data_IF_663289609219
#
_entry.id   IF_663289609219
#
_cell.length_a   1.000
_cell.length_b   1.000
_cell.length_c   1.000
_cell.angle_alpha   90.00
_cell.angle_beta   90.00
_cell.angle_gamma   90.00
#
_symmetry.space_group_name_H-M   'P 1'
#
loop_
_entity.id
_entity.type
_entity.pdbx_description
1 polymer ?
#
# COMPACT_ATOMS: atom_id res chain seq x y z
N UNK A 1 1.59 42.51 10.13
CA UNK A 1 2.45 41.54 9.07
C UNK A 1 2.57 40.21 9.58
N UNK A 2 2.46 39.42 8.92
CA UNK A 2 1.59 38.06 9.80
C UNK A 2 2.64 37.13 8.12
N UNK A 3 3.97 36.59 8.36
CA UNK A 3 3.95 36.05 7.54
C UNK A 3 3.68 35.32 7.33
N UNK A 4 3.69 35.00 6.01
CA UNK A 4 3.68 33.63 5.03
C UNK A 4 4.44 32.31 5.54
N UNK A 5 4.08 31.79 6.47
CA UNK A 5 4.51 30.27 6.68
C UNK A 5 4.48 29.54 4.74
N UNK A 6 5.68 28.45 4.56
CA UNK A 6 5.41 28.05 3.48
C UNK A 6 4.35 26.50 3.72
N UNK A 7 3.23 26.82 2.95
CA UNK A 7 2.35 26.25 2.96
C UNK A 7 2.69 24.88 2.09
N UNK A 8 3.23 23.53 2.87
CA UNK A 8 3.39 22.33 2.54
C UNK A 8 2.18 21.97 1.49
N UNK A 9 2.25 22.17 0.24
CA UNK A 9 1.32 21.87 -1.16
C UNK A 9 1.25 20.24 -0.75
N UNK A 10 -0.09 20.03 -0.53
CA UNK A 10 -0.81 18.99 -0.30
C UNK A 10 -1.37 18.60 -1.81
N UNK A 11 -0.41 17.73 -2.45
CA UNK A 11 -0.56 17.24 -3.84
C UNK A 11 -1.74 16.21 -3.55
N UNK A 12 -2.86 15.90 -2.36
CA UNK A 12 -4.09 15.55 -2.15
C UNK A 12 -4.77 16.01 -3.26
N UNK A 13 -5.34 16.23 -3.65
CA UNK A 13 -6.23 17.52 -4.29
C UNK A 13 -7.67 16.55 -4.24
N UNK A 14 -8.47 16.97 -3.27
CA UNK A 14 -9.75 16.59 -3.14
C UNK A 14 -9.53 14.94 -3.37
N UNK A 15 -10.34 14.25 -2.09
CA UNK A 15 -10.70 13.13 -1.66
C UNK A 15 -12.55 12.90 -1.68
N UNK A 16 -12.73 14.01 -3.21
CA UNK A 16 -14.38 13.84 -3.77
C UNK A 16 -14.21 12.51 -4.43
N UNK A 17 -15.29 11.16 -4.13
CA UNK A 17 -15.77 10.56 -4.98
C UNK A 17 -16.27 11.30 -5.88
N UNK A 18 -16.42 11.08 -7.54
CA UNK A 18 -17.71 11.01 -8.34
C UNK A 18 -18.53 10.63 -8.04
N UNK A 19 -19.62 11.97 -8.00
CA UNK A 19 -21.34 11.78 -7.96
C UNK A 19 -21.88 10.42 -8.10
N UNK A 20 -21.07 9.77 -9.65
CA UNK A 20 -21.82 8.49 -9.20
C UNK A 20 -20.94 6.91 -9.50
N UNK A 21 -19.87 7.43 -7.93
CA UNK A 21 -19.24 6.12 -7.77
C UNK A 21 -20.33 5.49 -7.25
N UNK A 22 -20.35 4.15 -7.57
CA UNK A 22 -20.66 2.55 -7.21
C UNK A 22 -20.18 2.01 -5.96
N UNK A 23 -20.07 1.12 -5.04
CA UNK A 23 -20.04 0.20 -4.06
C UNK A 23 -19.76 1.39 -2.88
N UNK A 24 -20.24 2.18 -2.78
CA UNK A 24 -19.76 3.40 -1.45
C UNK A 24 -20.97 2.49 -0.67
N UNK A 25 -21.85 2.02 -0.84
CA UNK A 25 -22.51 1.16 0.10
C UNK A 25 -21.92 0.06 0.55
N UNK A 26 -20.92 -0.22 0.38
CA UNK A 26 -20.47 -1.72 1.15
C UNK A 26 -19.31 -1.26 1.93
N UNK A 27 -18.92 0.01 2.14
CA UNK A 27 -18.29 0.51 3.29
C UNK A 27 -19.38 1.27 4.15
N UNK A 28 -20.86 1.20 4.56
CA UNK A 28 -21.70 1.97 5.27
C UNK A 28 -20.94 1.73 6.85
N UNK A 29 -20.90 0.20 7.55
CA UNK A 29 -20.02 -0.07 8.32
C UNK A 29 -18.95 -0.47 7.82
N UNK A 30 -18.28 0.03 10.13
CA UNK A 30 -17.11 0.00 10.25
C UNK A 30 -16.43 -1.10 10.21
N UNK A 31 -17.42 -2.36 10.40
CA UNK A 31 -16.79 -3.57 10.54
C UNK A 31 -16.82 -4.34 8.83
N UNK A 32 -17.59 -4.03 7.88
CA UNK A 32 -17.68 -4.25 6.63
C UNK A 32 -16.48 -3.66 5.97
N UNK A 33 -16.26 -2.44 6.02
CA UNK A 33 -15.16 -1.28 5.24
C UNK A 33 -13.97 -2.21 6.11
N UNK A 34 -13.71 -2.63 6.98
CA UNK A 34 -13.04 -3.56 7.88
C UNK A 34 -12.18 -4.94 7.33
N UNK A 35 -13.33 -5.75 7.24
CA UNK A 35 -13.27 -6.67 6.50
C UNK A 35 -12.96 -6.94 4.69
N UNK A 36 -13.75 -5.96 4.28
CA UNK A 36 -12.74 -5.67 2.82
C UNK A 36 -12.05 -5.35 2.37
N UNK A 37 -11.49 -4.14 3.29
CA UNK A 37 -9.88 -3.88 3.63
C UNK A 37 -9.03 -4.59 3.77
N UNK A 38 -9.32 -6.23 5.28
CA UNK A 38 -8.46 -6.91 5.80
C UNK A 38 -8.79 -7.84 4.30
N UNK A 39 -9.29 -8.28 3.74
CA UNK A 39 -9.43 -9.46 2.16
C UNK A 39 -8.19 -8.36 1.26
N UNK A 40 -8.55 -7.54 0.76
CA UNK A 40 -7.98 -6.78 0.25
C UNK A 40 -6.51 -6.78 0.55
N UNK A 41 -6.11 -6.45 2.06
CA UNK A 41 -4.37 -6.40 1.93
C UNK A 41 -3.95 -7.97 1.78
N UNK A 42 -4.66 -8.77 1.78
CA UNK A 42 -4.58 -10.04 2.08
C UNK A 42 -4.48 -10.26 0.65
N UNK A 43 -5.05 -10.47 -0.31
CA UNK A 43 -4.85 -10.46 -2.19
C UNK A 43 -3.42 -9.46 -2.43
N UNK A 44 -3.48 -8.67 -2.16
CA UNK A 44 -2.32 -7.37 -2.29
C UNK A 44 -0.86 -7.88 -2.10
N UNK A 45 -1.11 -9.06 -0.98
CA UNK A 45 -0.03 -9.53 -0.75
C UNK A 45 0.34 -11.13 -0.91
N UNK A 46 -0.19 -11.26 -1.90
CA UNK A 46 -0.49 -12.30 -2.34
C UNK A 46 0.47 -13.13 -3.44
N UNK A 47 1.41 -13.95 -3.72
CA UNK A 47 2.32 -13.66 -4.60
C UNK A 47 1.80 -13.50 -6.21
N UNK A 48 0.73 -13.97 -6.78
CA UNK A 48 0.53 -13.33 -8.15
C UNK A 48 -0.37 -12.36 -8.01
N UNK A 49 0.00 -11.29 -6.90
CA UNK A 49 -0.65 -10.31 -6.82
C UNK A 49 0.94 -9.29 -7.07
N UNK A 50 1.73 -10.24 -6.32
CA UNK A 50 3.27 -9.46 -6.32
C UNK A 50 3.79 -10.15 -7.36
N UNK A 51 3.79 -10.84 -8.31
CA UNK A 51 4.34 -11.21 -9.42
C UNK A 51 3.84 -9.94 -10.28
N UNK A 52 2.32 -9.78 -10.68
CA UNK A 52 1.63 -8.71 -11.33
C UNK A 52 2.68 -7.70 -11.06
N UNK A 53 2.65 -7.01 -10.00
CA UNK A 53 3.51 -5.75 -9.43
C UNK A 53 4.74 -6.09 -10.37
N UNK A 54 5.64 -6.85 -10.09
CA UNK A 54 6.89 -6.90 -10.39
C UNK A 54 6.99 -6.93 -11.55
N UNK A 55 6.16 -7.59 -12.38
CA UNK A 55 6.25 -7.56 -14.34
C UNK A 55 5.89 -6.28 -14.50
N UNK A 56 4.85 -5.49 -13.92
CA UNK A 56 4.13 -4.16 -14.75
C UNK A 56 4.14 -2.58 -14.14
N UNK A 57 5.28 -3.04 -13.25
CA UNK A 57 5.78 -1.52 -12.27
C UNK A 57 7.08 -1.36 -12.17
N UNK A 58 7.58 -1.08 -13.67
CA UNK A 58 8.98 -0.43 -13.83
C UNK A 58 8.85 1.18 -13.57
N UNK A 59 9.67 2.01 -12.27
CA UNK A 59 9.35 3.45 -12.22
C UNK A 59 9.88 4.00 -13.19
N UNK A 60 10.81 3.82 -13.70
CA UNK A 60 11.81 4.26 -14.99
C UNK A 60 11.02 4.19 -16.34
N UNK A 61 9.99 3.67 -16.28
CA UNK A 61 9.22 4.32 -17.59
C UNK A 61 8.47 4.86 -17.54
N UNK A 62 7.80 5.63 -18.95
CA UNK A 62 6.92 6.35 -19.22
C UNK A 62 5.53 4.98 -18.78
N UNK A 63 4.59 6.09 -18.00
CA UNK A 63 3.53 5.10 -17.62
C UNK A 63 3.28 3.75 -16.71
N UNK A 64 4.24 4.24 -15.60
CA UNK A 64 4.50 3.19 -14.85
C UNK A 64 3.27 3.09 -13.50
N UNK A 65 2.83 4.48 -13.45
CA UNK A 65 1.50 4.95 -12.74
C UNK A 65 0.63 4.24 -12.83
N UNK A 66 0.21 4.32 -14.69
CA UNK A 66 -0.96 3.90 -15.27
C UNK A 66 -1.10 2.07 -14.71
N UNK A 67 0.25 1.54 -15.24
CA UNK A 67 0.31 0.22 -14.78
C UNK A 67 -0.02 -0.39 -13.77
N UNK A 68 0.82 0.21 -12.60
CA UNK A 68 0.28 0.49 -11.43
C UNK A 68 -1.59 0.69 -10.89
N UNK A 69 -2.05 1.70 -11.13
CA UNK A 69 -3.31 1.52 -11.21
C UNK A 69 -4.34 0.60 -11.86
N UNK A 70 -3.79 -0.25 -13.18
CA UNK A 70 -4.44 -1.35 -13.12
C UNK A 70 -4.27 -2.31 -12.31
N UNK A 71 -2.73 -2.45 -12.17
CA UNK A 71 -2.86 -3.86 -11.24
C UNK A 71 -3.17 -3.38 -9.73
N UNK A 72 -3.32 -2.10 -9.09
CA UNK A 72 -4.51 -2.21 -8.05
C UNK A 72 -5.92 -2.47 -8.27
N UNK A 73 -6.39 -2.00 -9.62
CA UNK A 73 -7.61 -2.37 -9.87
C UNK A 73 -7.90 -3.52 -9.84
N UNK A 74 -7.22 -4.67 -10.38
CA UNK A 74 -7.15 -6.13 -10.47
C UNK A 74 -7.32 -6.53 -9.01
N UNK A 75 -6.59 -6.45 -8.06
CA UNK A 75 -6.92 -6.70 -6.43
C UNK A 75 -7.87 -6.01 -5.86
N UNK A 76 -8.33 -4.70 -6.20
CA UNK A 76 -9.71 -4.67 -6.06
C UNK A 76 -11.17 -5.17 -6.30
N UNK A 77 -10.52 -5.57 -8.08
CA UNK A 77 -11.79 -6.27 -8.47
C UNK A 77 -11.81 -8.22 -7.45
N UNK A 78 -10.55 -8.43 -7.72
CA UNK A 78 -10.60 -9.94 -6.90
C UNK A 78 -11.22 -9.68 -5.49
N UNK A 79 -11.00 -8.55 -4.62
CA UNK A 79 -11.32 -8.93 -3.17
C UNK A 79 -12.84 -8.48 -3.27
N UNK A 80 -13.66 -8.01 -4.17
CA UNK A 80 -15.15 -7.91 -3.86
C UNK A 80 -15.88 -9.10 -4.43
N UNK A 81 -15.16 -9.62 -6.10
CA UNK A 81 -15.62 -10.86 -6.50
C UNK A 81 -15.39 -12.32 -5.27
N UNK A 82 -14.67 -11.98 -4.30
CA UNK A 82 -13.78 -12.87 -3.14
C UNK A 82 -14.72 -13.08 -2.07
N UNK A 83 -15.28 -11.82 -1.89
CA UNK A 83 -16.12 -11.55 -0.73
C UNK A 83 -17.62 -11.91 -1.50
N UNK A 84 -18.21 -12.55 -2.46
CA UNK A 84 -19.64 -12.52 -3.14
C UNK A 84 -20.29 -11.53 -3.49
N UNK A 85 -19.53 -10.03 -3.31
CA UNK A 85 -20.21 -8.61 -3.73
C UNK A 85 -19.86 -8.49 -4.71
N UNK A 86 -19.99 -8.68 -5.91
CA UNK A 86 -19.66 -8.28 -7.18
C UNK A 86 -20.81 -7.89 -7.77
N UNK A 87 -22.10 -8.31 -7.44
CA UNK A 87 -23.75 -7.65 -7.58
C UNK A 87 -23.66 -6.21 -7.46
N UNK A 88 -23.30 -6.12 -6.40
CA UNK A 88 -23.35 -4.62 -5.97
C UNK A 88 -22.48 -3.70 -6.70
N UNK A 89 -21.51 -3.64 -7.96
CA UNK A 89 -20.66 -2.88 -8.76
C UNK A 89 -21.19 -3.60 -10.68
N UNK A 90 -22.27 -2.47 -11.32
CA UNK A 90 -22.53 -3.15 -12.07
C UNK A 90 -21.43 -2.43 -13.56
N UNK A 91 -20.80 -1.31 -12.53
CA UNK A 91 -19.39 -0.83 -14.21
C UNK A 91 -18.35 -0.02 -12.82
N UNK A 92 -17.39 -0.81 -13.28
CA UNK A 92 -16.17 -1.16 -12.71
C UNK A 92 -15.15 -0.09 -12.83
N UNK A 93 -15.34 0.80 -14.13
CA UNK A 93 -15.47 2.29 -14.45
C UNK A 93 -15.60 3.16 -13.15
N UNK A 94 -16.75 3.06 -12.64
CA UNK A 94 -17.37 3.69 -11.94
C UNK A 94 -16.77 3.54 -10.61
N UNK A 95 -16.02 2.22 -9.98
CA UNK A 95 -15.68 1.98 -8.55
C UNK A 95 -14.67 2.44 -8.48
N UNK A 96 -14.54 3.13 -7.45
CA UNK A 96 -12.98 4.71 -6.88
C UNK A 96 -12.26 3.35 -6.63
N UNK A 97 -11.97 2.31 -6.56
CA UNK A 97 -10.81 1.53 -5.48
C UNK A 97 -11.30 1.39 -4.01
N UNK A 98 -10.87 0.43 -3.63
CA UNK A 98 -11.05 0.20 -1.94
C UNK A 98 -10.37 0.92 -1.36
N UNK A 99 -9.34 1.66 -1.48
CA UNK A 99 -8.13 2.50 -0.61
C UNK A 99 -9.37 3.96 -0.74
N UNK A 100 -9.54 4.34 -2.14
CA UNK A 100 -10.16 5.56 -2.05
C UNK A 100 -11.24 5.93 -1.17
N UNK A 101 -12.51 4.72 -1.01
CA UNK A 101 -13.54 4.99 -0.40
C UNK A 101 -13.16 4.28 0.89
N UNK A 102 -12.01 3.58 1.65
CA UNK A 102 -11.41 3.57 2.91
C UNK A 102 -11.77 5.20 3.61
N UNK A 103 -10.57 6.50 2.81
CA UNK A 103 -10.02 7.47 2.92
C UNK A 103 -11.37 8.13 3.00
N UNK A 104 -12.34 7.83 1.86
CA UNK A 104 -13.42 8.93 1.79
C UNK A 104 -14.23 9.03 3.26
N UNK A 105 -14.85 7.64 3.19
CA UNK A 105 -16.07 7.36 4.70
C UNK A 105 -15.34 7.11 6.15
N UNK A 106 -13.98 6.82 6.20
CA UNK A 106 -13.17 6.26 7.27
C UNK A 106 -12.49 7.32 7.73
N UNK A 107 -11.79 8.79 6.83
CA UNK A 107 -10.57 9.31 7.41
C UNK A 107 -10.48 9.44 8.87
N UNK A 108 -11.49 9.92 9.25
CA UNK A 108 -11.63 10.12 10.68
C UNK A 108 -11.61 9.61 11.92
N UNK A 109 -11.74 7.63 11.54
CA UNK A 109 -11.89 6.47 12.39
C UNK A 109 -10.34 6.49 12.89
N UNK A 110 -9.40 6.65 13.69
CA UNK A 110 -8.78 6.02 13.99
C UNK A 110 -8.46 4.96 13.92
N UNK A 111 -9.28 3.97 14.00
CA UNK A 111 -9.02 2.39 13.81
C UNK A 111 -8.71 1.86 12.20
N UNK A 112 -9.60 2.48 11.50
CA UNK A 112 -9.50 2.34 10.18
C UNK A 112 -8.48 2.83 9.63
N UNK A 113 -7.98 4.30 10.13
CA UNK A 113 -7.05 4.41 9.29
C UNK A 113 -5.57 4.36 9.94
N UNK A 114 -5.38 3.80 10.97
CA UNK A 114 -4.04 2.77 11.34
C UNK A 114 -4.15 1.80 10.54
N UNK A 115 -5.16 1.02 10.28
CA UNK A 115 -5.22 -0.38 9.38
C UNK A 115 -5.26 -0.18 7.91
N UNK A 116 -5.32 1.22 7.62
CA UNK A 116 -4.82 2.10 6.24
C UNK A 116 -3.23 2.35 5.90
N UNK A 117 -2.93 2.82 7.11
CA UNK A 117 -1.86 3.40 6.93
C UNK A 117 -0.47 2.61 7.17
N UNK A 118 -0.95 1.79 7.98
CA UNK A 118 0.46 0.63 8.10
C UNK A 118 0.50 -0.29 6.61
N UNK A 119 -0.85 -0.31 5.89
CA UNK A 119 -0.37 -1.06 4.67
C UNK A 119 0.22 -0.25 3.74
N UNK A 120 -0.34 1.18 3.51
CA UNK A 120 0.34 2.35 2.55
C UNK A 120 1.96 2.28 2.69
N UNK A 121 2.07 2.17 3.96
CA UNK A 121 3.80 2.11 4.73
C UNK A 121 4.28 1.25 3.84
N UNK A 122 3.40 0.00 4.04
CA UNK A 122 4.18 -1.57 3.27
C UNK A 122 4.05 -1.54 1.55
N UNK A 123 3.28 -0.79 0.72
CA UNK A 123 3.05 -0.67 -0.60
C UNK A 123 4.72 0.61 -0.87
N UNK A 124 4.43 1.39 -0.15
CA UNK A 124 5.94 2.11 -0.18
C UNK A 124 7.17 1.24 -0.26
N UNK A 125 7.65 0.45 0.88
CA UNK A 125 8.62 -0.32 1.18
C UNK A 125 8.93 -0.85 -0.31
N UNK A 126 7.60 -1.88 -0.31
CA UNK A 126 7.76 -2.89 -2.18
C UNK A 126 8.04 -1.92 -3.01
N UNK A 127 7.71 -0.23 -3.31
CA UNK A 127 8.13 0.24 -4.52
C UNK A 127 8.80 1.24 -4.37
N UNK A 128 9.87 1.08 -3.44
CA UNK A 128 11.21 2.46 -2.97
C UNK A 128 12.41 1.49 -2.82
N UNK A 129 12.77 1.25 -4.22
CA UNK A 129 14.44 0.89 -4.67
C UNK A 129 15.06 1.85 -3.44
N UNK A 130 15.91 1.68 -2.33
CA UNK A 130 16.75 2.17 -1.87
C UNK A 130 17.91 2.85 -2.59
N UNK A 131 17.83 4.27 -2.64
CA UNK A 131 19.03 4.93 -3.48
C UNK A 131 20.16 5.19 -2.45
N UNK A 132 21.39 5.41 -3.04
CA UNK A 132 22.68 5.92 -2.49
C UNK A 132 22.25 6.87 -1.82
N UNK A 133 22.74 6.68 -0.32
CA UNK A 133 22.36 8.13 0.74
C UNK A 133 21.22 8.38 1.41
N UNK A 134 19.88 7.64 1.28
CA UNK A 134 19.24 7.36 1.91
C UNK A 134 19.21 6.42 3.61
N UNK A 135 18.91 6.93 4.22
CA UNK A 135 19.09 6.31 5.87
C UNK A 135 18.88 4.64 5.55
N UNK A 136 19.70 4.19 6.39
CA UNK A 136 19.52 2.11 6.27
C UNK A 136 18.27 2.01 7.34
N UNK A 137 17.33 1.63 6.38
CA UNK A 137 16.29 1.39 7.18
C UNK A 137 16.60 0.11 8.52
N UNK A 138 15.87 0.06 9.78
CA UNK A 138 16.03 -1.29 10.17
C UNK A 138 15.28 -2.14 9.51
N UNK A 139 16.03 -3.10 9.04
CA UNK A 139 15.07 -4.45 8.36
C UNK A 139 14.85 -5.53 9.41
N UNK A 140 13.67 -6.03 9.71
CA UNK A 140 13.93 -7.42 10.28
C UNK A 140 14.05 -8.29 8.84
N UNK A 141 14.72 -9.32 10.24
CA UNK A 141 15.50 -10.51 8.69
C UNK A 141 15.30 -11.59 9.87
N UNK A 142 15.09 -13.29 9.28
CA UNK A 142 14.94 -14.03 10.01
C UNK A 142 16.17 -14.81 9.65
N UNK A 143 17.26 -15.32 10.89
CA UNK A 143 18.49 -15.74 10.80
C UNK A 143 18.08 -17.31 10.30
N UNK A 144 19.43 -18.14 9.89
CA UNK A 144 19.10 -19.85 10.10
C UNK A 144 19.02 -20.22 10.98
N UNK A 145 19.02 -19.67 12.40
CA UNK A 145 18.75 -20.14 13.45
C UNK A 145 16.69 -19.92 14.10
N UNK A 146 15.76 -19.69 12.47
CA UNK A 146 14.97 -19.09 12.66
C UNK A 146 14.34 -17.90 13.50
N UNK A 147 15.41 -17.64 14.07
CA UNK A 147 15.01 -16.28 15.21
C UNK A 147 14.42 -15.16 13.78
N UNK A 148 14.01 -14.10 14.78
CA UNK A 148 13.87 -12.72 14.24
C UNK A 148 15.30 -11.23 14.51
N UNK A 149 15.84 -11.41 14.08
CA UNK A 149 16.84 -10.21 14.15
C UNK A 149 16.54 -8.85 13.05
N UNK A 150 17.26 -7.85 14.19
CA UNK A 150 16.80 -6.81 13.22
C UNK A 150 18.15 -5.57 13.33
N UNK A 151 18.75 -5.26 12.18
CA UNK A 151 19.91 -4.35 12.21
C UNK A 151 20.52 -3.61 13.54
N UNK A 152 19.27 -3.26 13.99
CA UNK A 152 19.67 -2.21 15.49
C UNK A 152 19.95 -3.61 16.19
N UNK A 153 19.36 -4.73 16.07
CA UNK A 153 20.08 -5.53 17.46
C UNK A 153 21.24 -6.28 17.42
N UNK A 154 21.86 -5.89 16.46
CA UNK A 154 23.09 -6.34 15.90
C UNK A 154 24.27 -6.28 16.51
N UNK A 155 25.13 -7.28 17.28
CA UNK A 155 26.17 -6.48 18.32
C UNK A 155 26.97 -6.00 17.45
N UNK A 156 27.19 -5.49 16.55
CA UNK A 156 28.32 -4.65 15.44
C UNK A 156 28.82 -2.92 15.75
N UNK A 157 29.97 -2.59 15.53
CA UNK A 157 29.99 -1.54 15.62
C UNK A 157 29.48 -0.63 14.54
N UNK A 158 28.38 0.37 15.26
CA UNK A 158 27.33 0.91 14.40
C UNK A 158 28.16 2.25 13.29
N UNK A 159 29.23 2.40 14.13
CA UNK A 159 30.26 3.56 13.16
C UNK A 159 31.19 2.78 12.26
N UNK A 160 31.29 1.22 11.55
CA UNK A 160 31.90 1.09 11.08
C UNK A 160 31.05 0.77 9.32
N UNK A 161 31.93 0.77 8.25
CA UNK A 161 30.63 0.46 7.55
C UNK A 161 30.53 -1.39 7.19
N UNK A 162 29.10 -1.35 7.30
CA UNK A 162 28.35 -2.92 6.90
C UNK A 162 28.43 -3.11 5.44
N UNK A 163 29.10 -4.26 5.50
CA UNK A 163 28.96 -4.87 4.16
C UNK A 163 27.81 -5.87 4.28
N UNK A 164 26.72 -5.54 3.26
CA UNK A 164 25.30 -6.66 2.98
C UNK A 164 25.52 -7.27 1.98
N UNK A 165 26.20 -8.83 1.85
CA UNK A 165 25.81 -9.35 0.97
C UNK A 165 24.66 -10.46 0.86
N UNK A 166 23.82 -9.49 0.00
CA UNK A 166 22.90 -10.67 -0.81
C UNK A 166 22.96 -11.38 -1.40
N UNK A 167 22.45 -13.29 -1.50
CA UNK A 167 22.56 -14.02 -2.62
C UNK A 167 21.45 -14.55 -2.56
N UNK A 168 20.72 -14.92 -3.78
CA UNK A 168 19.86 -15.55 -4.55
C UNK A 168 20.31 -17.40 -4.21
N UNK A 169 20.15 -17.84 -3.79
CA UNK A 169 20.41 -19.09 -3.51
C UNK A 169 18.70 -20.11 -4.24
N UNK A 170 19.04 -19.83 -5.55
CA UNK A 170 18.05 -20.66 -5.91
C UNK A 170 18.40 -22.24 -6.07
#
# INVERSE_FOLDING_TARGET
MSGHGPGLATGMGMFGLPPDAQGLELFDSREDALKIFRKYKEISNRQDSADKFKKTFDPSKPGAMVTFEVTLRSVDRTTIEELGLASSITDWKKFPGILKMMFHKWSVDPTVLTEVMQFVVFIKRMGFTLKVGDPMEDVGLVSMANEEVSFSSLHVHKERPLLVIASSLS
#
